data_IF_018834220339
#
_entry.id   IF_018834220339
#
_cell.length_a   1.000
_cell.length_b   1.000
_cell.length_c   1.000
_cell.angle_alpha   90.00
_cell.angle_beta   90.00
_cell.angle_gamma   90.00
#
_symmetry.space_group_name_H-M   'P 1'
#
loop_
_entity.id
_entity.type
_entity.pdbx_description
1 polymer ?
#
# COMPACT_ATOMS: atom_id res chain seq x y z
N UNK A 1 -39.37 -31.70 -33.81
CA UNK A 1 -38.41 -31.37 -32.37
C UNK A 1 -38.13 -29.85 -33.13
N UNK A 2 -38.70 -28.62 -32.52
CA UNK A 2 -38.58 -27.06 -32.61
C UNK A 2 -37.71 -27.04 -31.47
N UNK A 3 -36.40 -26.23 -32.25
CA UNK A 3 -35.06 -25.66 -31.53
C UNK A 3 -35.76 -23.98 -31.58
N UNK A 4 -36.43 -23.86 -29.60
CA UNK A 4 -36.42 -22.53 -29.54
C UNK A 4 -34.87 -21.67 -29.50
N UNK A 5 -34.57 -20.80 -30.34
CA UNK A 5 -33.24 -19.94 -29.92
C UNK A 5 -33.84 -18.50 -28.94
N UNK A 6 -33.23 -19.00 -27.63
CA UNK A 6 -33.56 -18.10 -26.67
C UNK A 6 -32.71 -17.18 -26.71
N UNK A 7 -32.81 -16.02 -27.72
CA UNK A 7 -31.79 -14.58 -27.91
C UNK A 7 -32.12 -13.96 -26.80
N UNK A 8 -31.54 -13.94 -25.57
CA UNK A 8 -31.58 -12.96 -23.99
C UNK A 8 -31.12 -11.88 -24.67
N UNK A 9 -31.74 -10.85 -24.47
CA UNK A 9 -31.30 -9.60 -24.23
C UNK A 9 -30.29 -9.17 -22.81
N UNK A 10 -29.16 -8.63 -23.37
CA UNK A 10 -28.37 -8.21 -22.50
C UNK A 10 -28.71 -7.27 -22.10
N UNK A 11 -29.42 -6.73 -21.20
CA UNK A 11 -29.83 -5.39 -20.73
C UNK A 11 -28.42 -4.82 -19.44
N UNK A 12 -27.57 -3.95 -20.70
CA UNK A 12 -26.52 -3.09 -20.05
C UNK A 12 -27.48 -2.02 -19.13
N UNK A 13 -27.37 -2.28 -17.85
CA UNK A 13 -27.24 -1.55 -17.00
C UNK A 13 -26.33 -0.24 -17.08
N UNK A 14 -26.70 0.81 -17.73
CA UNK A 14 -25.99 1.82 -18.19
C UNK A 14 -25.92 2.88 -16.22
N UNK A 15 -25.19 2.14 -15.59
CA UNK A 15 -24.78 2.56 -14.27
C UNK A 15 -24.09 3.98 -14.51
N UNK A 16 -24.27 4.81 -14.50
CA UNK A 16 -23.73 6.22 -14.39
C UNK A 16 -22.36 6.43 -14.19
N UNK A 17 -21.53 5.64 -15.15
CA UNK A 17 -20.03 6.23 -14.54
C UNK A 17 -20.15 7.61 -13.88
N UNK A 18 -20.02 7.58 -12.77
CA UNK A 18 -19.40 8.53 -11.65
C UNK A 18 -18.43 9.22 -12.65
N UNK A 19 -18.19 10.05 -13.28
CA UNK A 19 -16.70 10.64 -13.38
C UNK A 19 -16.01 11.20 -12.41
N UNK A 20 -15.31 10.32 -11.66
CA UNK A 20 -14.53 10.66 -10.50
C UNK A 20 -13.76 12.10 -10.56
N UNK A 21 -13.91 13.15 -10.37
CA UNK A 21 -12.78 14.11 -10.15
C UNK A 21 -12.30 14.23 -9.02
N UNK A 22 -10.64 13.99 -9.12
CA UNK A 22 -10.18 14.52 -7.55
C UNK A 22 -9.43 15.65 -7.92
N UNK A 23 -9.53 16.49 -7.09
CA UNK A 23 -9.14 18.26 -6.98
C UNK A 23 -7.80 17.84 -6.40
N UNK A 24 -6.67 18.16 -7.07
CA UNK A 24 -5.34 18.24 -6.28
C UNK A 24 -5.23 19.27 -5.96
N UNK A 25 -4.85 19.85 -4.36
CA UNK A 25 -4.73 21.12 -4.20
C UNK A 25 -3.16 22.15 -4.79
N UNK A 26 -3.59 23.51 -4.81
CA UNK A 26 -2.96 24.28 -5.76
C UNK A 26 -1.52 24.27 -5.64
N UNK A 27 -0.95 23.74 -4.30
CA UNK A 27 0.53 23.70 -3.76
C UNK A 27 1.49 22.80 -4.38
N UNK A 28 0.24 21.98 -5.28
CA UNK A 28 1.01 20.62 -5.80
C UNK A 28 0.67 20.61 -7.67
N UNK A 29 2.02 21.08 -7.82
CA UNK A 29 1.92 21.43 -9.31
C UNK A 29 2.10 20.42 -10.25
N UNK A 30 1.56 20.14 -11.87
CA UNK A 30 2.40 19.01 -12.50
C UNK A 30 2.98 18.97 -12.86
N UNK A 31 3.89 18.46 -13.39
CA UNK A 31 5.20 18.45 -13.21
C UNK A 31 5.85 17.29 -14.13
N UNK A 32 6.85 17.78 -15.01
CA UNK A 32 7.50 16.23 -15.76
C UNK A 32 8.08 15.30 -14.62
N UNK A 33 7.90 14.56 -15.07
CA UNK A 33 8.49 13.11 -14.27
C UNK A 33 9.51 13.03 -14.46
N UNK A 34 10.54 13.06 -13.32
CA UNK A 34 12.10 13.10 -13.77
C UNK A 34 12.72 11.69 -13.58
N UNK A 35 13.94 11.40 -14.71
CA UNK A 35 14.48 10.77 -14.75
C UNK A 35 14.99 10.15 -13.36
N UNK A 36 14.52 8.82 -13.14
CA UNK A 36 15.50 8.05 -11.71
C UNK A 36 16.71 8.25 -11.69
N UNK A 37 17.29 9.13 -10.37
CA UNK A 37 18.89 9.04 -10.29
C UNK A 37 19.06 10.51 -11.28
N UNK A 38 18.64 11.13 -11.73
CA UNK A 38 18.99 12.40 -12.40
C UNK A 38 19.02 13.70 -11.29
N UNK A 39 19.48 15.07 -11.35
CA UNK A 39 19.51 16.17 -10.70
C UNK A 39 17.97 16.47 -10.40
N UNK A 40 17.43 16.24 -10.87
CA UNK A 40 15.72 16.93 -10.74
C UNK A 40 15.05 15.84 -9.43
N UNK A 41 15.24 14.50 -9.87
CA UNK A 41 15.25 13.57 -8.82
C UNK A 41 16.02 13.70 -7.50
N UNK A 42 17.33 13.86 -7.34
CA UNK A 42 18.06 14.25 -6.35
C UNK A 42 17.69 14.99 -5.62
N UNK A 43 17.17 16.46 -6.09
CA UNK A 43 16.42 17.70 -5.31
C UNK A 43 14.75 16.97 -5.08
N UNK A 44 14.49 15.83 -5.35
CA UNK A 44 13.25 15.29 -4.64
C UNK A 44 13.71 14.18 -3.66
N UNK A 45 14.40 13.47 -3.67
CA UNK A 45 15.23 12.78 -2.47
C UNK A 45 15.52 13.63 -1.59
N UNK A 46 16.38 14.66 -1.65
CA UNK A 46 17.01 15.22 -0.26
C UNK A 46 15.41 16.44 0.23
N UNK A 47 14.42 16.53 -0.14
CA UNK A 47 13.30 17.00 0.30
C UNK A 47 13.04 17.05 1.75
N UNK A 48 12.87 17.55 2.73
CA UNK A 48 12.30 17.88 3.65
C UNK A 48 10.86 16.97 3.93
N UNK A 49 9.91 16.92 2.67
CA UNK A 49 9.14 17.40 3.06
C UNK A 49 8.01 15.54 2.92
N UNK A 50 7.69 14.60 3.36
CA UNK A 50 6.94 13.64 2.85
C UNK A 50 5.58 13.84 3.48
N UNK A 51 4.56 13.28 1.91
CA UNK A 51 2.92 13.19 1.99
C UNK A 51 2.42 12.24 2.39
N UNK A 52 1.38 12.04 2.77
CA UNK A 52 0.82 11.21 3.11
C UNK A 52 -0.98 11.78 2.50
N UNK A 53 -1.70 10.59 1.96
CA UNK A 53 -2.70 10.90 1.18
C UNK A 53 -3.90 9.89 1.72
N UNK A 54 -4.88 10.19 1.69
CA UNK A 54 -6.21 9.02 1.70
C UNK A 54 -7.40 9.95 1.43
N UNK A 55 -8.10 8.64 0.78
CA UNK A 55 -9.77 9.44 0.33
C UNK A 55 -10.66 9.22 1.76
N UNK A 56 -11.11 10.30 1.97
CA UNK A 56 -11.91 10.53 2.80
C UNK A 56 -13.06 10.92 2.12
N UNK A 57 -14.21 10.16 2.41
CA UNK A 57 -15.73 10.44 1.42
C UNK A 57 -15.65 11.13 0.03
N UNK A 58 -14.32 10.16 -0.80
CA UNK A 58 -14.54 10.88 -1.98
C UNK A 58 -13.77 11.63 -2.25
N UNK A 59 -12.93 12.69 -1.20
CA UNK A 59 -12.56 13.80 -1.14
C UNK A 59 -10.79 13.21 -0.77
N UNK A 60 -9.83 13.65 -1.63
CA UNK A 60 -8.64 13.43 -1.35
C UNK A 60 -8.06 14.73 -0.49
N UNK A 61 -7.51 13.94 0.74
CA UNK A 61 -6.46 14.64 2.09
C UNK A 61 -5.40 14.22 1.98
N UNK A 62 -4.33 15.54 2.17
CA UNK A 62 -3.40 15.32 2.00
C UNK A 62 -2.61 16.13 3.44
N UNK A 63 -1.60 15.72 3.79
CA UNK A 63 -0.27 15.47 5.17
C UNK A 63 0.68 15.58 5.66
N UNK A 64 1.39 16.45 5.66
CA UNK A 64 3.35 16.31 5.96
C UNK A 64 3.45 15.16 6.97
N UNK A 65 3.80 14.30 7.05
CA UNK A 65 4.31 13.38 7.68
C UNK A 65 5.70 13.07 8.09
N UNK A 66 5.90 12.25 9.07
CA UNK A 66 7.31 12.01 9.32
C UNK A 66 7.19 10.24 9.46
N UNK A 67 8.04 9.49 9.13
CA UNK A 67 7.69 8.17 8.79
C UNK A 67 7.79 7.57 10.20
N UNK A 68 6.95 6.56 10.29
CA UNK A 68 6.79 5.81 11.27
C UNK A 68 7.04 4.52 11.08
N UNK A 69 7.65 4.31 12.56
CA UNK A 69 8.41 2.83 12.73
C UNK A 69 7.45 1.78 12.92
N UNK A 70 6.63 2.04 13.34
CA UNK A 70 5.46 0.69 13.82
C UNK A 70 3.84 1.19 13.56
N UNK A 71 3.31 -0.20 13.30
CA UNK A 71 2.01 -0.57 13.22
C UNK A 71 1.41 -1.51 14.15
N UNK A 72 0.11 -1.40 14.61
CA UNK A 72 -0.09 -1.58 15.26
C UNK A 72 -1.74 -2.19 14.73
N UNK A 73 -2.64 -3.41 15.33
CA UNK A 73 -3.72 -4.00 15.08
C UNK A 73 -4.34 -4.16 16.12
N UNK A 74 -5.60 -3.91 16.77
CA UNK A 74 -6.37 -4.37 17.76
C UNK A 74 -7.48 -5.45 17.49
N UNK A 75 -6.89 -6.64 18.50
CA UNK A 75 -8.08 -7.82 18.60
C UNK A 75 -8.45 -8.11 19.98
N UNK A 76 -9.84 -9.05 20.32
CA UNK A 76 -10.06 -8.78 21.32
C UNK A 76 -9.23 -8.93 22.74
N UNK A 77 -8.32 -10.23 22.36
CA UNK A 77 -7.63 -10.40 23.49
C UNK A 77 -6.49 -9.51 23.60
N UNK A 78 -5.89 -8.57 22.99
CA UNK A 78 -4.88 -8.11 23.33
C UNK A 78 -4.29 -7.18 21.64
N UNK A 79 -3.11 -6.63 21.52
CA UNK A 79 -3.00 -5.86 20.38
C UNK A 79 -1.60 -6.72 19.43
N UNK A 80 -1.66 -6.42 18.30
CA UNK A 80 -0.37 -6.87 17.34
C UNK A 80 0.00 -6.39 17.02
N UNK A 81 1.58 -5.83 17.12
CA UNK A 81 2.31 -4.58 17.17
C UNK A 81 3.24 -5.37 16.64
N UNK A 82 3.81 -4.55 15.52
CA UNK A 82 4.87 -4.85 14.18
C UNK A 82 5.84 -3.77 14.19
N UNK A 83 7.09 -3.77 14.29
CA UNK A 83 8.42 -3.23 14.84
C UNK A 83 8.99 -3.01 12.99
N UNK A 84 9.31 -1.66 12.62
CA UNK A 84 10.39 -1.70 11.64
C UNK A 84 11.33 -1.18 12.37
N UNK A 85 12.28 -1.71 11.48
CA UNK A 85 14.10 -1.22 12.35
C UNK A 85 15.11 -0.87 11.35
N UNK A 86 14.67 -1.30 10.29
CA UNK A 86 15.73 -1.67 9.44
C UNK A 86 16.64 -2.30 9.69
N UNK A 87 17.31 -2.56 9.64
CA UNK A 87 18.56 -4.02 9.22
C UNK A 87 18.51 -4.21 10.22
N UNK A 88 18.08 -3.92 12.14
CA UNK A 88 18.40 -4.06 13.16
C UNK A 88 16.76 -4.69 13.68
N UNK A 89 16.68 -5.97 13.88
CA UNK A 89 15.80 -6.32 15.42
C UNK A 89 14.32 -5.90 14.98
N UNK A 90 13.41 -5.55 13.58
CA UNK A 90 12.16 -5.66 13.31
C UNK A 90 11.46 -6.80 14.41
N UNK A 91 10.57 -6.98 14.37
CA UNK A 91 9.30 -8.22 15.43
C UNK A 91 8.50 -7.76 15.07
N UNK A 92 7.11 -8.86 14.87
CA UNK A 92 6.11 -8.61 15.13
C UNK A 92 5.76 -9.29 16.71
N UNK A 93 5.24 -8.45 18.06
CA UNK A 93 4.87 -8.89 19.01
C UNK A 93 2.77 -9.29 19.46
N UNK A 94 2.65 -10.18 19.98
CA UNK A 94 1.40 -9.57 20.76
C UNK A 94 1.58 -9.55 22.23
N UNK A 95 0.30 -8.62 22.48
CA UNK A 95 0.36 -7.51 23.71
C UNK A 95 -0.76 -8.36 24.42
N UNK A 96 -0.61 -9.08 25.53
CA UNK A 96 -2.04 -9.53 25.65
C UNK A 96 -2.62 -8.38 27.03
N UNK A 97 -4.12 -8.09 26.79
CA UNK A 97 -4.93 -7.27 27.49
C UNK A 97 -5.32 -7.76 28.73
N UNK A 98 -4.86 -9.51 29.18
CA UNK A 98 -4.95 -10.00 30.04
C UNK A 98 -4.11 -8.73 31.71
N UNK A 99 -4.86 -9.38 33.04
CA UNK A 99 -3.63 -8.85 34.35
C UNK A 99 -2.65 -9.29 34.28
N UNK A 100 -2.17 -10.31 33.36
CA UNK A 100 -0.47 -10.34 33.27
C UNK A 100 0.56 -9.44 32.42
N UNK A 101 0.00 -8.46 31.40
CA UNK A 101 0.60 -8.30 30.46
C UNK A 101 1.55 -8.88 29.76
N UNK A 102 1.42 -9.77 29.38
CA UNK A 102 2.49 -10.89 28.68
C UNK A 102 2.43 -10.17 27.27
N UNK A 103 3.82 -9.84 26.84
CA UNK A 103 4.54 -9.99 25.32
C UNK A 103 4.74 -11.19 24.83
N UNK A 104 4.27 -11.76 23.93
CA UNK A 104 4.76 -12.99 23.12
C UNK A 104 5.22 -12.66 21.82
N UNK A 105 6.55 -12.56 21.55
CA UNK A 105 7.52 -12.32 20.12
C UNK A 105 6.84 -13.45 19.50
N UNK A 106 6.20 -13.27 17.88
CA UNK A 106 5.50 -14.39 17.13
C UNK A 106 6.73 -14.52 15.92
N UNK A 107 7.04 -13.13 15.40
CA UNK A 107 8.30 -13.38 14.32
C UNK A 107 9.14 -12.28 14.66
N UNK A 108 10.75 -12.26 14.08
CA UNK A 108 11.66 -11.21 13.68
C UNK A 108 11.66 -10.87 12.26
N UNK A 109 11.46 -9.60 12.14
CA UNK A 109 11.26 -9.22 10.88
C UNK A 109 10.94 -7.57 10.19
N UNK A 110 11.19 -6.94 9.82
CA UNK A 110 10.33 -5.85 9.43
C UNK A 110 8.99 -5.54 9.21
N UNK A 111 8.22 -5.64 10.41
CA UNK A 111 6.78 -5.73 10.12
C UNK A 111 6.26 -4.26 9.20
N UNK A 112 5.74 -3.99 8.72
CA UNK A 112 5.11 -2.91 7.95
C UNK A 112 3.90 -2.63 8.11
N UNK A 113 3.02 -3.16 7.86
CA UNK A 113 1.64 -3.32 7.62
C UNK A 113 1.12 -4.60 8.42
N UNK A 114 0.22 -4.61 9.34
CA UNK A 114 -0.93 -5.41 9.93
C UNK A 114 -2.69 -5.07 9.35
N UNK A 115 -3.27 -6.20 9.05
CA UNK A 115 -4.32 -5.71 8.68
C UNK A 115 -5.61 -6.98 8.86
N UNK A 116 -7.00 -6.38 8.43
CA UNK A 116 -7.75 -7.87 8.55
C UNK A 116 -8.12 -7.75 7.09
N UNK A 117 -8.21 -9.17 6.61
CA UNK A 117 -9.12 -9.47 5.51
C UNK A 117 -9.72 -10.85 5.56
N UNK A 118 -11.00 -10.27 4.65
CA UNK A 118 -12.05 -11.42 5.39
C UNK A 118 -11.86 -12.36 6.11
N UNK A 119 -12.02 -11.72 7.26
CA UNK A 119 -11.99 -12.30 8.63
C UNK A 119 -10.92 -13.21 9.24
N UNK A 120 -9.58 -12.74 8.34
CA UNK A 120 -8.55 -13.25 8.71
C UNK A 120 -7.22 -12.53 8.71
N UNK A 121 -6.14 -12.54 9.71
CA UNK A 121 -4.86 -11.81 10.38
C UNK A 121 -3.82 -12.04 9.27
N UNK A 122 -3.29 -11.05 8.90
CA UNK A 122 -2.29 -10.54 7.75
C UNK A 122 -1.51 -9.57 8.46
N UNK A 123 -0.11 -10.17 8.15
CA UNK A 123 0.83 -8.96 8.16
C UNK A 123 1.55 -9.08 7.26
N UNK A 124 2.41 -7.93 6.63
CA UNK A 124 3.86 -7.54 5.54
C UNK A 124 5.21 -7.40 6.48
N UNK A 125 5.64 -8.01 5.56
CA UNK A 125 7.20 -7.95 5.46
C UNK A 125 7.62 -6.94 4.88
N UNK A 126 8.40 -6.14 5.16
CA UNK A 126 9.64 -5.11 4.06
C UNK A 126 10.67 -4.77 4.77
N UNK A 127 11.67 -4.77 3.69
CA UNK A 127 13.23 -4.61 3.80
C UNK A 127 13.66 -3.83 2.57
N UNK A 128 14.11 -3.02 2.31
CA UNK A 128 14.91 -2.17 1.51
C UNK A 128 16.24 -2.25 1.93
N UNK A 129 17.52 -2.71 1.95
CA UNK A 129 18.72 -2.47 2.53
C UNK A 129 20.05 -2.51 1.58
N UNK A 130 20.79 -2.19 1.28
CA UNK A 130 22.30 -2.21 0.36
C UNK A 130 21.99 -2.96 -0.74
N UNK A 131 22.00 -4.54 -0.83
CA UNK A 131 21.67 -4.96 -1.56
C UNK A 131 20.68 -6.24 -1.95
N UNK A 132 19.93 -6.22 -0.59
CA UNK A 132 18.55 -6.57 -0.40
C UNK A 132 17.63 -5.67 -0.66
N UNK A 133 16.34 -5.86 -1.73
CA UNK A 133 15.14 -5.63 -1.74
C UNK A 133 13.74 -6.66 -1.39
N UNK A 134 13.08 -6.30 -0.43
CA UNK A 134 11.99 -7.77 -0.64
C UNK A 134 11.14 -7.42 0.34
N UNK A 135 10.32 -8.39 0.56
CA UNK A 135 8.71 -8.49 1.20
C UNK A 135 7.73 -9.63 1.31
N UNK A 136 7.24 -9.73 1.99
CA UNK A 136 6.16 -10.41 2.00
C UNK A 136 5.02 -10.47 2.52
N UNK A 137 3.41 -10.99 2.27
CA UNK A 137 2.36 -11.23 3.42
C UNK A 137 2.70 -12.66 3.60
N UNK A 138 1.78 -12.48 5.01
CA UNK A 138 1.51 -13.47 5.87
C UNK A 138 0.66 -13.84 6.29
N UNK A 139 -0.46 -14.78 6.32
CA UNK A 139 -1.45 -15.27 7.16
C UNK A 139 -0.97 -15.46 8.63
N UNK A 140 -1.61 -14.61 9.48
CA UNK A 140 -1.36 -15.04 11.32
C UNK A 140 -2.40 -15.96 11.85
N UNK A 141 -2.32 -16.89 12.29
CA UNK A 141 -3.76 -17.59 13.05
C UNK A 141 -2.83 -17.67 14.20
N UNK A 142 -4.31 -17.65 15.14
CA UNK A 142 -4.50 -17.09 16.71
C UNK A 142 -4.94 -18.30 17.18
N UNK A 143 -4.58 -19.12 18.20
CA UNK A 143 -5.32 -20.40 18.76
C UNK A 143 -4.85 -19.72 20.41
N UNK A 144 -5.53 -19.06 21.07
CA UNK A 144 -5.21 -18.63 22.23
C UNK A 144 -3.98 -17.62 22.64
N UNK A 145 -3.35 -17.70 23.13
CA UNK A 145 -1.74 -17.24 23.37
C UNK A 145 -1.17 -18.31 22.17
N UNK A 146 -0.93 -18.67 21.21
CA UNK A 146 -0.64 -19.66 20.51
C UNK A 146 -0.72 -18.88 19.11
N UNK A 147 0.77 -18.96 18.35
CA UNK A 147 0.46 -17.63 16.92
C UNK A 147 1.25 -18.89 16.48
N UNK A 148 0.47 -19.00 14.77
CA UNK A 148 1.09 -19.57 13.58
C UNK A 148 1.08 -18.82 12.33
N UNK A 149 2.09 -18.53 11.50
CA UNK A 149 2.06 -17.69 10.42
C UNK A 149 2.13 -18.48 8.91
N UNK A 150 1.89 -18.28 7.61
CA UNK A 150 2.13 -18.97 6.63
C UNK A 150 2.32 -17.74 5.47
N UNK A 151 3.40 -18.07 4.74
CA UNK A 151 3.76 -17.09 3.89
C UNK A 151 2.78 -17.40 2.81
N UNK A 152 1.72 -16.07 1.83
CA UNK A 152 1.13 -16.22 1.21
C UNK A 152 1.58 -15.74 0.00
N UNK A 153 1.91 -14.57 0.11
CA UNK A 153 2.82 -13.92 -1.74
C UNK A 153 4.27 -13.30 -1.07
N UNK A 154 5.43 -13.80 -1.78
CA UNK A 154 6.40 -12.72 -2.00
C UNK A 154 6.27 -12.20 -2.91
N UNK A 155 7.60 -10.96 -2.47
CA UNK A 155 8.10 -9.70 -3.72
C UNK A 155 9.11 -9.23 -3.85
N UNK A 156 9.69 -9.33 -5.07
CA UNK A 156 11.36 -9.02 -5.08
C UNK A 156 11.47 -7.43 -5.04
N UNK A 157 10.55 -6.99 -4.25
CA UNK A 157 11.01 -5.19 -4.32
C UNK A 157 10.04 -5.02 -2.42
N UNK A 158 10.43 -4.09 -1.47
CA UNK A 158 10.05 -3.86 -0.60
C UNK A 158 8.94 -3.19 -0.67
N UNK A 159 7.91 -3.71 -0.24
CA UNK A 159 6.36 -2.71 0.06
C UNK A 159 6.49 -1.79 0.73
N UNK A 160 5.79 -0.56 0.74
CA UNK A 160 6.49 0.45 1.06
C UNK A 160 4.75 1.55 1.34
N UNK A 161 3.56 1.34 0.26
CA UNK A 161 2.62 1.80 1.11
C UNK A 161 1.85 0.57 0.36
N UNK A 162 0.59 0.42 1.02
CA UNK A 162 -0.24 -0.80 0.79
C UNK A 162 -2.29 -0.02 1.39
N UNK A 163 -2.83 -0.68 0.54
CA UNK A 163 -4.49 -0.38 0.71
C UNK A 163 -5.11 -1.64 0.50
N UNK A 164 -6.16 -1.60 0.58
CA UNK A 164 -7.16 -2.76 0.34
C UNK A 164 -8.08 -1.93 -0.15
N UNK A 165 -8.74 -2.17 -1.39
CA UNK A 165 -9.79 -1.32 -2.18
C UNK A 165 -10.73 -2.88 -2.55
N UNK A 166 -11.93 -2.84 -2.63
CA UNK A 166 -12.56 -3.83 -3.64
C UNK A 166 -12.19 -5.31 -3.91
N UNK A 167 -12.10 -5.68 -2.38
CA UNK A 167 -10.92 -7.04 -2.34
C UNK A 167 -9.85 -7.03 -2.67
N UNK A 168 -9.58 -6.19 -3.54
CA UNK A 168 -7.94 -6.03 -4.15
C UNK A 168 -7.07 -5.57 -3.27
N UNK A 169 -5.58 -6.17 -3.24
CA UNK A 169 -4.54 -5.03 -2.55
C UNK A 169 -3.80 -4.36 -3.66
N UNK A 170 -3.48 -3.30 -3.22
CA UNK A 170 -2.63 -2.12 -4.08
C UNK A 170 -1.60 -1.62 -3.23
N UNK A 171 -0.44 -2.10 -3.48
CA UNK A 171 0.65 -1.99 -3.51
C UNK A 171 1.39 -1.20 -3.81
N UNK A 172 2.20 -0.36 -3.29
CA UNK A 172 3.51 0.63 -4.21
C UNK A 172 4.26 0.14 -3.42
N UNK A 173 5.56 -0.14 -3.97
CA UNK A 173 6.88 -1.02 -3.37
C UNK A 173 8.05 0.02 -3.69
N UNK A 174 9.43 -0.30 -2.80
CA UNK A 174 10.04 0.76 -3.51
C UNK A 174 10.14 1.70 -4.80
N UNK A 175 10.32 0.66 -5.62
CA UNK A 175 10.20 1.07 -7.40
C UNK A 175 9.44 0.26 -8.01
N UNK A 176 8.39 -0.28 -7.42
CA UNK A 176 7.00 -0.74 -8.29
C UNK A 176 6.26 -0.87 -7.77
N UNK A 177 4.74 -1.35 -8.52
CA UNK A 177 3.56 -1.10 -7.83
C UNK A 177 3.07 -2.07 -8.68
N UNK A 178 1.90 -3.15 -7.52
CA UNK A 178 1.23 -4.24 -7.84
C UNK A 178 0.09 -4.17 -7.48
N UNK A 179 -0.79 -4.95 -7.88
CA UNK A 179 -2.32 -5.44 -8.35
C UNK A 179 -2.12 -6.92 -7.58
N UNK A 180 -2.82 -6.83 -5.90
CA UNK A 180 -2.51 -8.41 -5.66
C UNK A 180 -4.44 -8.71 -5.53
N UNK A 181 -4.67 -9.97 -6.40
CA UNK A 181 -6.05 -10.82 -6.01
C UNK A 181 -5.86 -12.03 -5.47
N UNK A 182 -6.31 -12.11 -4.86
CA UNK A 182 -5.84 -14.13 -4.10
C UNK A 182 -4.60 -14.46 -4.04
N UNK A 183 -3.91 -13.71 -3.64
CA UNK A 183 -2.64 -13.63 -3.54
C UNK A 183 -2.05 -13.98 -4.33
N UNK A 184 -2.34 -13.66 -5.81
CA UNK A 184 -1.48 -13.65 -7.06
C UNK A 184 -1.24 -12.20 -7.25
N UNK A 185 0.17 -11.61 -7.86
CA UNK A 185 0.38 -10.30 -7.96
C UNK A 185 0.41 -10.02 -9.62
N UNK A 186 -0.06 -8.96 -9.70
CA UNK A 186 0.54 -8.38 -11.53
C UNK A 186 1.04 -7.08 -11.19
N UNK A 187 2.26 -7.11 -11.90
CA UNK A 187 2.66 -5.90 -12.09
C UNK A 187 2.43 -4.54 -13.15
N UNK A 188 2.24 -3.58 -12.38
CA UNK A 188 1.63 -2.49 -13.30
C UNK A 188 2.51 -1.58 -13.66
N UNK A 189 3.50 -1.18 -12.74
CA UNK A 189 4.02 -0.25 -12.83
C UNK A 189 5.78 -0.66 -12.14
N UNK A 190 7.01 -0.87 -13.18
CA UNK A 190 8.05 -1.07 -12.81
C UNK A 190 9.44 -0.38 -12.89
N UNK A 191 10.61 -0.28 -12.09
CA UNK A 191 11.38 0.43 -12.12
C UNK A 191 10.94 1.94 -11.99
N UNK A 192 10.25 2.62 -11.30
CA UNK A 192 9.41 3.57 -11.80
C UNK A 192 10.50 5.07 -10.72
N UNK A 193 10.31 6.45 -11.44
CA UNK A 193 11.16 7.17 -10.84
C UNK A 193 10.82 8.10 -9.46
N UNK A 194 9.90 6.87 -8.63
CA UNK A 194 9.88 7.15 -7.25
C UNK A 194 10.72 5.99 -6.58
N UNK A 195 11.51 5.51 -7.39
CA UNK A 195 12.69 4.91 -6.50
C UNK A 195 13.19 5.90 -5.66
N UNK A 196 13.54 5.32 -3.92
CA UNK A 196 14.20 5.83 -2.92
C UNK A 196 13.45 7.24 -3.22
N UNK A 197 12.13 7.48 -3.32
CA UNK A 197 11.35 8.47 -2.67
C UNK A 197 9.95 8.11 -2.08
N UNK A 198 10.20 6.82 -1.28
CA UNK A 198 9.50 6.42 -0.24
C UNK A 198 7.86 6.82 -0.67
N UNK A 199 6.80 5.75 -1.51
CA UNK A 199 5.83 5.96 -1.14
C UNK A 199 5.15 5.37 0.42
N UNK A 200 4.63 6.26 0.73
CA UNK A 200 3.97 5.84 2.23
C UNK A 200 2.64 5.88 2.10
N UNK A 201 2.06 5.81 1.43
CA UNK A 201 0.29 6.03 1.44
C UNK A 201 -0.43 5.67 -0.36
N UNK A 202 -1.47 4.99 -0.09
CA UNK A 202 -2.57 5.48 -1.34
C UNK A 202 -3.65 5.68 -0.90
N UNK A 203 -4.47 6.50 -1.98
CA UNK A 203 -5.55 7.25 -2.06
C UNK A 203 -6.64 6.58 -3.32
N UNK A 204 -7.85 5.71 -3.33
CA UNK A 204 -8.15 4.95 -4.44
C UNK A 204 -9.46 5.87 -4.13
N UNK A 205 -9.75 5.88 -5.44
CA UNK A 205 -11.03 6.47 -5.74
C UNK A 205 -11.99 5.71 -6.82
N UNK A 206 -10.84 5.46 -8.29
CA UNK A 206 -11.06 4.09 -8.81
C UNK A 206 -9.48 3.41 -9.40
N UNK A 207 -9.88 2.49 -10.57
CA UNK A 207 -8.88 1.73 -11.02
C UNK A 207 -8.02 3.30 -12.26
N UNK A 208 -8.34 5.00 -12.33
CA UNK A 208 -7.78 5.46 -13.27
C UNK A 208 -7.59 6.60 -12.15
N UNK A 209 -7.90 6.78 -10.98
CA UNK A 209 -7.60 7.57 -10.31
C UNK A 209 -6.62 7.02 -8.48
N UNK A 210 -5.93 6.27 -8.95
CA UNK A 210 -5.30 6.40 -7.26
C UNK A 210 -4.38 6.93 -7.19
N UNK A 211 -4.12 7.54 -6.13
CA UNK A 211 -2.97 9.05 -5.61
C UNK A 211 -2.27 8.22 -4.42
N UNK A 212 -1.17 8.29 -4.72
CA UNK A 212 0.06 7.92 -4.10
C UNK A 212 1.12 9.27 -3.45
N UNK A 213 0.77 8.82 -1.98
CA UNK A 213 2.41 9.55 -1.49
C UNK A 213 3.55 9.55 -1.55
N UNK A 214 4.35 10.18 -1.66
CA UNK A 214 5.69 10.37 -1.77
C UNK A 214 6.48 11.21 -0.83
N UNK A 215 7.79 11.44 -1.01
CA UNK A 215 8.74 12.48 -0.79
C UNK A 215 8.82 13.37 -1.92
N UNK A 216 8.73 14.77 -1.60
CA UNK A 216 8.03 16.18 -2.46
C UNK A 216 6.67 15.77 -3.32
N UNK A 217 6.40 15.43 -3.32
CA UNK A 217 5.02 15.55 -3.84
C UNK A 217 4.08 13.93 -4.26
N UNK A 218 3.49 14.13 -4.92
CA UNK A 218 2.41 12.97 -4.80
C UNK A 218 1.77 12.16 -6.51
N UNK A 219 1.85 11.58 -6.49
CA UNK A 219 1.70 10.72 -8.14
C UNK A 219 0.19 10.43 -8.08
N UNK A 220 -0.35 10.65 -9.60
CA UNK A 220 -1.64 10.22 -9.32
C UNK A 220 -1.63 8.70 -10.92
N UNK A 221 -1.66 7.92 -10.25
CA UNK A 221 -1.43 6.42 -10.93
C UNK A 221 -3.10 5.82 -12.00
N UNK A 222 -2.78 5.60 -13.51
CA UNK A 222 -4.19 5.31 -14.00
C UNK A 222 -3.24 3.80 -13.98
N UNK A 223 -4.07 2.85 -13.62
CA UNK A 223 -3.86 0.88 -13.82
C UNK A 223 -4.41 0.55 -14.80
N UNK A 224 -5.29 1.25 -15.25
CA UNK A 224 -6.02 0.81 -16.72
C UNK A 224 -4.78 1.08 -17.86
N UNK A 225 -4.81 2.32 -18.20
CA UNK A 225 -3.58 2.75 -19.00
C UNK A 225 -1.91 2.41 -18.73
N UNK A 226 -2.18 2.55 -17.56
CA UNK A 226 -0.38 2.35 -16.91
C UNK A 226 0.01 3.27 -17.16
N UNK A 227 -0.48 4.05 -17.43
CA UNK A 227 0.36 5.88 -16.71
C UNK A 227 0.37 6.48 -15.60
N UNK A 228 0.61 7.03 -15.26
CA UNK A 228 1.11 8.60 -14.33
C UNK A 228 1.57 9.63 -14.33
N UNK A 229 0.78 10.50 -13.40
CA UNK A 229 1.48 12.09 -13.47
C UNK A 229 1.67 12.27 -12.08
N UNK A 230 2.93 13.54 -11.99
CA UNK A 230 3.27 13.59 -10.66
C UNK A 230 3.24 15.13 -10.60
N UNK A 231 2.81 15.07 -9.63
CA UNK A 231 2.57 16.71 -8.64
C UNK A 231 3.62 17.04 -7.64
N UNK A 232 4.65 17.88 -7.83
CA UNK A 232 5.47 18.25 -7.18
C UNK A 232 5.26 19.54 -6.10
N UNK A 233 5.43 19.39 -5.12
CA UNK A 233 4.79 20.42 -3.95
C UNK A 233 6.20 21.85 -4.17
N UNK A 234 5.48 22.62 -3.88
CA UNK A 234 6.22 24.01 -4.41
C UNK A 234 6.15 25.07 -3.75
N UNK A 235 5.74 24.48 -1.98
CA UNK A 235 5.96 25.69 -1.25
C UNK A 235 6.95 25.32 0.09
#
# INVERSE_FOLDING_TARGET
MKKIVLLGFILLSLTHCKHVQVNIPVDFVETKIPVAFSEDWAILNHSPNDFRVNNVNNELTIEKIKARNNTELQLDQGTLIGESKGEWNGKLIFKSNTKDNKEIEIKKGNIKFLFKFKGKIYFIEALSHLTYTGGAIYELKQDGNQFTYEKRLEFKDSPEAFTVHDDVFLIATHQNFYVVEDFKSKLIFKNTFWSSLYPNSLAVFDNEHVIMGIRGGIVKLNLIDKDMTFYKYTE
#
